data_IF_492413988376
#
_entry.id   IF_492413988376
#
_cell.length_a   1.000
_cell.length_b   1.000
_cell.length_c   1.000
_cell.angle_alpha   90.00
_cell.angle_beta   90.00
_cell.angle_gamma   90.00
#
_symmetry.space_group_name_H-M   'P 1'
#
loop_
_entity.id
_entity.type
_entity.pdbx_description
1 polymer ?
#
# COMPACT_ATOMS: atom_id res chain seq x y z
N UNK A 1 -28.37 7.65 -30.87
CA UNK A 1 -26.93 6.49 -30.43
C UNK A 1 -26.56 7.13 -29.74
N UNK A 2 -26.71 6.98 -28.56
CA UNK A 2 -26.05 7.63 -27.31
C UNK A 2 -24.76 6.88 -27.10
N UNK A 3 -23.42 7.22 -27.57
CA UNK A 3 -22.32 7.23 -27.42
C UNK A 3 -21.66 6.41 -26.26
N UNK A 4 -21.37 5.23 -26.15
CA UNK A 4 -20.66 4.25 -24.96
C UNK A 4 -19.77 4.85 -24.29
N UNK A 5 -19.68 6.16 -23.66
CA UNK A 5 -18.43 6.57 -22.99
C UNK A 5 -17.97 5.47 -21.35
N UNK A 6 -17.21 4.42 -21.95
CA UNK A 6 -16.61 3.53 -21.35
C UNK A 6 -15.33 4.62 -20.48
N UNK A 7 -15.81 4.48 -19.50
CA UNK A 7 -15.01 5.52 -18.35
C UNK A 7 -13.23 4.58 -18.70
N UNK A 8 -12.66 5.21 -19.65
CA UNK A 8 -11.10 4.93 -19.60
C UNK A 8 -10.52 4.81 -17.82
N UNK A 9 -10.28 4.13 -17.44
CA UNK A 9 -9.86 3.72 -16.16
C UNK A 9 -8.27 4.91 -16.33
N UNK A 10 -8.25 5.67 -14.97
CA UNK A 10 -7.12 6.67 -15.12
C UNK A 10 -5.40 5.26 -15.13
N UNK A 11 -4.96 6.31 -15.99
CA UNK A 11 -2.73 5.22 -16.12
C UNK A 11 -2.54 5.40 -14.93
N UNK A 12 -2.69 6.37 -14.14
CA UNK A 12 -2.16 6.08 -12.34
C UNK A 12 -2.26 5.20 -12.01
N UNK A 13 -4.03 4.50 -12.17
CA UNK A 13 -4.71 3.80 -11.33
C UNK A 13 -4.12 2.50 -11.41
N UNK A 14 -4.33 2.18 -13.24
CA UNK A 14 -3.86 0.89 -14.05
C UNK A 14 -2.21 0.53 -13.46
N UNK A 15 -1.27 1.72 -13.28
CA UNK A 15 0.48 1.17 -12.90
C UNK A 15 -0.05 0.90 -11.69
N UNK A 16 -0.52 1.37 -10.38
CA UNK A 16 -0.77 0.95 -9.28
C UNK A 16 -1.69 -0.22 -9.05
N UNK A 17 -2.16 -0.80 -9.89
CA UNK A 17 -2.23 -2.11 -9.83
C UNK A 17 -1.68 -2.90 -10.62
N UNK A 18 -0.92 -2.77 -11.50
CA UNK A 18 0.27 -3.07 -12.14
C UNK A 18 1.11 -3.70 -11.53
N UNK A 19 1.63 -2.81 -10.16
CA UNK A 19 2.42 -2.51 -9.56
C UNK A 19 1.82 -3.51 -8.08
N UNK A 20 0.73 -4.04 -7.68
CA UNK A 20 0.34 -4.52 -6.72
C UNK A 20 -0.78 -5.86 -7.00
N UNK A 21 0.26 -6.92 -8.19
CA UNK A 21 -0.83 -7.97 -8.46
C UNK A 21 -1.81 -8.85 -7.36
N UNK A 22 -2.63 -8.83 -7.46
CA UNK A 22 -3.55 -9.95 -6.37
C UNK A 22 -2.63 -11.23 -6.00
N UNK A 23 -1.57 -11.50 -6.27
CA UNK A 23 -0.96 -12.93 -6.58
C UNK A 23 -0.28 -12.55 -5.19
N UNK A 24 0.66 -11.21 -5.62
CA UNK A 24 2.03 -11.13 -4.75
C UNK A 24 1.17 -10.67 -3.65
N UNK A 25 0.04 -9.54 -3.31
CA UNK A 25 -0.44 -9.72 -2.25
C UNK A 25 -0.76 -11.05 -1.48
N UNK A 26 -1.63 -11.46 -1.58
CA UNK A 26 -2.15 -12.73 -1.02
C UNK A 26 -0.70 -14.06 -0.91
N UNK A 27 0.07 -14.17 -1.64
CA UNK A 27 1.01 -14.54 -1.29
C UNK A 27 2.18 -14.17 0.29
N UNK A 28 2.51 -12.79 0.05
CA UNK A 28 3.19 -12.37 1.12
C UNK A 28 2.15 -12.42 2.60
N UNK A 29 1.01 -11.68 1.90
CA UNK A 29 0.16 -12.10 3.29
C UNK A 29 0.10 -13.42 3.87
N UNK A 30 0.46 -14.57 3.03
CA UNK A 30 0.36 -15.68 3.42
C UNK A 30 1.82 -16.39 4.74
N UNK A 31 2.67 -15.34 3.74
CA UNK A 31 3.75 -15.60 4.11
C UNK A 31 4.46 -14.67 5.59
N UNK A 32 3.85 -13.86 5.66
CA UNK A 32 4.33 -12.93 7.39
C UNK A 32 3.22 -13.39 7.75
N UNK A 33 1.38 -14.47 7.81
CA UNK A 33 1.25 -14.58 8.58
C UNK A 33 0.10 -13.74 8.56
N UNK A 34 -0.52 -12.62 8.04
CA UNK A 34 -1.20 -11.71 8.46
C UNK A 34 -2.60 -12.65 7.90
N UNK A 35 -2.77 -13.16 6.95
CA UNK A 35 -3.65 -14.45 6.47
C UNK A 35 -3.61 -15.70 6.91
N UNK A 36 -3.47 -16.21 7.95
CA UNK A 36 -3.84 -17.53 7.87
C UNK A 36 -4.69 -18.43 7.45
N UNK A 37 -5.84 -17.74 7.83
CA UNK A 37 -7.41 -18.45 7.33
C UNK A 37 -7.97 -17.35 6.63
N UNK A 38 -8.29 -17.03 5.15
CA UNK A 38 -8.87 -16.27 4.69
C UNK A 38 -10.80 -16.90 4.87
N UNK A 39 -11.19 -15.87 6.34
CA UNK A 39 -12.57 -15.80 6.43
C UNK A 39 -13.11 -14.61 6.06
N UNK A 40 -13.29 -13.45 6.80
CA UNK A 40 -14.32 -12.41 6.54
C UNK A 40 -13.02 -10.99 6.37
N UNK A 41 -11.47 -11.48 6.42
CA UNK A 41 -10.64 -10.52 5.98
C UNK A 41 -9.80 -11.35 4.79
N UNK A 42 -9.81 -10.39 3.43
CA UNK A 42 -9.29 -10.74 2.63
C UNK A 42 -7.97 -9.52 2.33
N UNK A 43 -6.68 -10.15 2.63
CA UNK A 43 -5.69 -9.63 2.08
C UNK A 43 -5.77 -8.36 1.03
N UNK A 44 -5.75 -8.86 0.00
CA UNK A 44 -6.23 -7.31 -1.20
C UNK A 44 -6.99 -6.26 -0.73
N UNK A 45 -8.34 -6.63 -0.32
CA UNK A 45 -9.14 -5.36 0.03
C UNK A 45 -8.52 -4.73 1.06
N UNK A 46 -7.64 -5.39 2.48
CA UNK A 46 -7.24 -4.82 3.29
C UNK A 46 -6.32 -4.49 3.05
N UNK A 47 -5.02 -4.56 1.84
CA UNK A 47 -3.91 -3.34 1.71
C UNK A 47 -4.58 -2.76 1.28
N UNK A 48 -5.84 -2.61 0.05
CA UNK A 48 -6.27 -1.12 -0.23
C UNK A 48 -6.81 -0.23 0.22
N UNK A 49 -7.67 -0.66 1.05
CA UNK A 49 -8.55 -0.12 2.26
C UNK A 49 -7.44 0.89 3.25
N UNK A 50 -6.03 0.45 3.59
CA UNK A 50 -5.37 0.94 4.23
C UNK A 50 -4.70 1.76 3.64
N UNK A 51 -3.82 1.58 2.43
CA UNK A 51 -3.37 2.55 1.74
C UNK A 51 -4.04 3.59 1.13
N UNK A 52 -5.19 3.00 0.88
CA UNK A 52 -5.86 4.60 -0.04
C UNK A 52 -6.37 5.19 1.25
N UNK A 53 -7.17 4.72 2.27
CA UNK A 53 -7.93 5.33 3.32
C UNK A 53 -6.93 5.73 3.96
N UNK A 54 -5.25 5.84 4.63
CA UNK A 54 -4.79 6.67 4.80
C UNK A 54 -4.50 8.01 4.15
N UNK A 55 -3.96 7.77 2.76
CA UNK A 55 -3.10 8.33 2.08
C UNK A 55 -4.26 9.37 1.24
N UNK A 56 -5.29 8.87 0.56
CA UNK A 56 -6.35 9.75 -0.46
C UNK A 56 -7.36 10.56 0.67
N UNK A 57 -7.61 10.09 1.53
CA UNK A 57 -9.07 10.28 2.65
C UNK A 57 -8.85 10.83 3.65
N UNK A 58 -7.54 10.46 4.55
CA UNK A 58 -6.94 10.95 5.83
C UNK A 58 -8.09 10.40 6.63
N UNK A 59 -8.33 9.06 6.57
CA UNK A 59 -9.44 8.01 6.96
C UNK A 59 -8.43 7.49 8.88
N UNK A 60 -7.83 8.63 9.22
CA UNK A 60 -7.09 8.64 10.60
C UNK A 60 -7.38 7.59 11.49
N UNK A 61 -9.24 7.27 11.53
CA UNK A 61 -9.30 6.23 12.33
C UNK A 61 -9.65 5.01 12.19
N UNK A 62 -9.33 3.81 12.76
CA UNK A 62 -9.58 2.66 12.92
C UNK A 62 -11.26 2.27 12.47
N UNK A 63 -11.68 2.86 13.15
CA UNK A 63 -13.14 2.57 12.69
C UNK A 63 -13.78 3.38 11.21
N UNK A 64 -13.18 4.42 10.89
CA UNK A 64 -13.00 5.06 9.39
C UNK A 64 -12.85 3.44 8.46
N UNK A 65 -11.11 2.93 9.03
CA UNK A 65 -10.98 2.30 7.51
C UNK A 65 -11.63 1.25 8.14
N UNK A 66 -12.28 0.60 9.07
CA UNK A 66 -13.27 -0.66 9.33
C UNK A 66 -14.26 -0.44 8.75
N UNK A 67 -14.89 0.79 8.43
CA UNK A 67 -16.12 0.80 7.79
C UNK A 67 -15.94 0.74 6.32
N UNK A 68 -14.83 1.67 5.72
CA UNK A 68 -14.73 1.59 4.44
C UNK A 68 -14.35 0.11 3.89
N UNK A 69 -13.45 -1.02 4.78
CA UNK A 69 -13.53 -2.47 4.55
C UNK A 69 -14.42 -3.42 4.60
N UNK A 70 -15.39 -3.16 5.18
CA UNK A 70 -17.54 -3.79 5.05
C UNK A 70 -17.72 -2.88 4.13
N UNK A 71 -17.85 -1.82 3.63
CA UNK A 71 -18.29 -1.69 2.20
C UNK A 71 -17.42 -2.08 1.17
N UNK A 72 -16.13 -2.52 1.14
CA UNK A 72 -15.78 -3.05 0.19
C UNK A 72 -15.67 -4.37 0.26
N UNK A 73 -15.49 -5.00 0.98
CA UNK A 73 -15.78 -6.48 1.72
C UNK A 73 -17.01 -7.26 1.21
N UNK A 74 -17.94 -5.86 1.57
CA UNK A 74 -19.59 -6.76 1.86
C UNK A 74 -19.59 -7.62 3.08
N UNK A 75 -18.83 -7.69 4.37
CA UNK A 75 -19.43 -7.89 5.15
C UNK A 75 -19.38 -7.15 6.77
N UNK A 76 -19.65 -7.63 7.37
CA UNK A 76 -19.46 -7.06 8.56
C UNK A 76 -18.75 -7.53 9.66
N UNK A 77 -18.17 -6.91 10.28
CA UNK A 77 -17.14 -7.33 11.30
C UNK A 77 -17.18 -6.31 12.88
N UNK A 78 -17.24 -7.00 13.88
CA UNK A 78 -16.55 -5.97 15.30
C UNK A 78 -15.45 -5.08 15.24
N UNK A 79 -15.28 -4.43 16.16
CA UNK A 79 -14.72 -3.34 16.26
C UNK A 79 -13.26 -3.94 16.28
N UNK A 80 -13.39 -4.32 17.75
CA UNK A 80 -12.24 -5.34 17.78
C UNK A 80 -11.77 -6.56 16.84
N UNK A 81 -12.22 -7.14 16.25
CA UNK A 81 -11.29 -8.07 14.95
C UNK A 81 -11.07 -7.42 13.68
N UNK A 82 -11.36 -5.83 13.52
CA UNK A 82 -10.29 -5.31 13.04
C UNK A 82 -9.62 -4.57 13.80
N UNK A 83 -9.38 -4.33 15.04
CA UNK A 83 -8.24 -3.65 15.49
C UNK A 83 -7.60 -4.81 15.79
N UNK A 84 -7.64 -6.36 15.79
CA UNK A 84 -6.68 -7.64 16.54
C UNK A 84 -5.83 -7.80 15.04
N UNK A 85 -5.89 -6.99 14.06
CA UNK A 85 -5.41 -7.13 12.54
C UNK A 85 -4.08 -6.40 12.33
N UNK A 86 -4.31 -5.28 13.39
CA UNK A 86 -2.64 -4.63 13.54
C UNK A 86 -1.62 -5.27 14.34
N UNK A 87 -1.11 -6.18 13.59
CA UNK A 87 -0.10 -7.12 14.21
C UNK A 87 1.28 -6.47 13.68
N UNK A 88 2.61 -7.10 14.55
CA UNK A 88 3.18 -6.94 13.59
C UNK A 88 3.84 -7.78 12.55
N UNK A 89 3.23 -8.73 12.58
CA UNK A 89 2.63 -9.56 11.11
C UNK A 89 2.49 -8.72 9.72
N UNK A 90 1.09 -7.51 10.42
CA UNK A 90 0.92 -6.86 9.54
C UNK A 90 1.90 -5.71 9.17
N UNK A 91 3.03 -5.20 9.97
CA UNK A 91 3.55 -4.38 9.61
C UNK A 91 4.81 -4.87 8.92
N UNK A 92 5.43 -5.97 8.90
CA UNK A 92 6.18 -6.99 8.26
C UNK A 92 5.74 -6.94 6.62
N UNK A 93 4.19 -6.91 6.33
CA UNK A 93 3.54 -7.24 5.52
C UNK A 93 3.83 -6.18 4.21
N UNK A 94 3.28 -5.00 5.06
CA UNK A 94 3.77 -3.43 4.64
C UNK A 94 4.86 -3.22 4.29
N UNK A 95 5.87 -3.54 5.10
CA UNK A 95 7.14 -3.49 4.41
C UNK A 95 7.48 -4.24 3.22
N UNK A 96 7.33 -5.24 3.19
CA UNK A 96 7.45 -5.73 1.93
C UNK A 96 6.71 -5.90 0.87
N UNK A 97 5.72 -5.00 0.64
CA UNK A 97 4.79 -4.12 -0.20
C UNK A 97 5.55 -2.85 -0.66
N UNK A 98 6.08 -2.13 0.54
CA UNK A 98 7.02 -0.93 0.10
C UNK A 98 8.23 -1.61 -0.62
N UNK A 99 8.70 -2.48 -0.22
CA UNK A 99 10.03 -3.12 -0.95
C UNK A 99 10.10 -3.33 -2.24
N UNK A 100 8.25 -4.16 -2.20
CA UNK A 100 7.95 -4.08 -4.08
C UNK A 100 7.49 -3.18 -4.81
N UNK A 101 7.04 -1.98 -4.03
CA UNK A 101 6.78 -0.77 -4.71
C UNK A 101 8.26 -0.32 -5.11
N UNK A 102 9.08 0.17 -4.57
CA UNK A 102 10.33 0.35 -4.75
C UNK A 102 11.28 -0.27 -5.81
N UNK A 103 11.09 -1.76 -5.81
CA UNK A 103 11.91 -2.13 -6.69
C UNK A 103 11.13 -2.24 -8.38
N UNK A 104 9.70 -2.22 -8.39
CA UNK A 104 8.96 -2.17 -9.17
C UNK A 104 9.01 -0.83 -10.35
N UNK A 105 9.34 0.28 -8.56
CA UNK A 105 9.75 1.51 -9.74
C UNK A 105 11.56 1.85 -9.91
N UNK A 106 11.97 0.68 -10.12
CA UNK A 106 13.21 0.77 -10.54
C UNK A 106 13.48 -0.24 -11.61
N UNK A 107 12.89 -1.09 -11.92
CA UNK A 107 12.29 -1.29 -13.16
C UNK A 107 11.88 -0.82 -14.63
N UNK A 108 10.59 0.09 -13.89
CA UNK A 108 10.00 0.61 -14.66
C UNK A 108 11.35 1.95 -15.55
N UNK A 109 11.43 2.09 -16.69
CA UNK A 109 12.57 2.26 -17.79
C UNK A 109 12.63 4.27 -17.45
N UNK A 110 13.12 4.88 -15.95
CA UNK A 110 13.39 6.15 -15.47
C UNK A 110 13.82 6.78 -16.85
N UNK A 111 13.79 8.28 -16.37
CA UNK A 111 14.50 9.05 -17.21
C UNK A 111 15.59 8.89 -17.63
N UNK A 112 15.48 8.07 -19.30
CA UNK A 112 17.00 7.43 -19.80
C UNK A 112 18.28 8.51 -19.14
N UNK A 113 18.94 7.72 -18.27
CA UNK A 113 20.29 8.31 -18.29
C UNK A 113 21.00 9.17 -19.52
N UNK A 114 20.85 10.20 -19.26
CA UNK A 114 21.58 11.26 -20.61
C UNK A 114 23.00 11.21 -20.50
N UNK A 115 23.49 11.16 -22.02
CA UNK A 115 24.80 10.43 -22.39
C UNK A 115 25.88 10.48 -21.52
N UNK A 116 25.88 11.50 -20.69
CA UNK A 116 26.76 11.77 -19.32
C UNK A 116 26.93 10.81 -18.56
N UNK A 117 25.55 10.22 -17.83
CA UNK A 117 25.51 9.46 -16.77
C UNK A 117 25.40 7.65 -17.35
N UNK A 118 24.89 7.53 -18.51
CA UNK A 118 25.41 6.37 -18.89
C UNK A 118 26.23 4.90 -18.55
N UNK A 119 27.27 5.55 -18.18
CA UNK A 119 28.50 5.07 -17.66
C UNK A 119 28.08 4.32 -16.07
N UNK A 120 27.67 5.14 -15.46
CA UNK A 120 26.37 4.19 -14.12
C UNK A 120 25.66 3.61 -14.55
N UNK A 121 25.23 2.10 -13.48
CA UNK A 121 24.10 0.83 -13.80
C UNK A 121 22.95 1.50 -13.09
N UNK A 122 23.14 2.47 -12.01
CA UNK A 122 22.21 3.21 -11.51
C UNK A 122 22.58 4.46 -10.46
N UNK A 123 21.49 5.26 -10.25
CA UNK A 123 21.79 6.71 -9.45
C UNK A 123 20.95 6.61 -8.65
N UNK A 124 21.55 6.11 -7.13
CA UNK A 124 21.15 6.47 -5.45
C UNK A 124 21.18 8.24 -5.32
N UNK A 125 19.92 9.04 -5.67
CA UNK A 125 19.95 9.63 -5.09
C UNK A 125 19.06 9.85 -3.27
N UNK A 126 20.62 10.26 -2.73
CA UNK A 126 20.17 10.27 -0.80
C UNK A 126 19.46 11.92 -0.61
N UNK A 127 18.07 11.79 -0.79
CA UNK A 127 17.80 12.97 -0.15
C UNK A 127 18.19 13.18 1.53
N UNK A 128 19.13 13.63 2.25
CA UNK A 128 19.22 13.79 3.49
C UNK A 128 17.93 14.54 4.63
N UNK A 129 16.66 14.31 4.33
CA UNK A 129 16.08 15.08 4.99
C UNK A 129 16.03 14.94 6.74
N UNK A 130 16.44 15.45 7.35
CA UNK A 130 16.47 15.07 8.98
C UNK A 130 15.27 15.61 9.47
N UNK A 131 14.22 14.69 10.00
CA UNK A 131 13.24 14.97 10.41
C UNK A 131 13.91 14.98 12.00
N UNK A 132 13.89 16.38 12.77
CA UNK A 132 14.30 16.74 14.42
C UNK A 132 12.89 16.29 15.06
N UNK A 133 12.98 15.10 15.52
CA UNK A 133 11.46 14.60 16.91
C UNK A 133 11.76 15.97 17.74
N UNK A 134 10.74 17.03 18.22
CA UNK A 134 11.14 17.91 19.30
C UNK A 134 10.75 17.20 20.45
N UNK A 135 11.77 17.05 21.28
CA UNK A 135 12.00 16.48 22.61
C UNK A 135 10.84 16.33 23.25
N UNK A 136 9.56 17.20 23.23
CA UNK A 136 8.16 17.20 24.07
C UNK A 136 7.53 15.81 23.62
N UNK A 137 7.69 15.37 22.60
CA UNK A 137 7.16 13.72 21.87
C UNK A 137 7.86 12.58 22.09
N UNK A 138 8.89 12.47 22.47
CA UNK A 138 9.87 11.80 22.82
C UNK A 138 8.88 10.58 24.06
N UNK A 139 8.45 11.26 24.83
CA UNK A 139 7.12 10.20 25.67
C UNK A 139 6.07 9.61 24.99
N UNK A 140 5.58 10.10 24.11
CA UNK A 140 3.90 9.51 23.58
C UNK A 140 4.47 8.51 22.81
N UNK A 141 6.05 7.84 22.31
CA UNK A 141 6.10 6.88 21.95
C UNK A 141 6.71 5.93 22.91
#
# INVERSE_FOLDING_TARGET
MASNDEKRVDPTVETIAEMFPEEFLRNTARETGVVIRERKIDPVILFWVLTLGFGVRFLSTIRGLKRKYEEKAEVELSISSFYDRFTPEMADFLQRCVLHAIEFQAQQPGRVLGDKLKRFKDLVIQDSTIIRLHESLVKIW
#
